data_IF_337567937020
#
_entry.id   IF_337567937020
#
_cell.length_a   1.000
_cell.length_b   1.000
_cell.length_c   1.000
_cell.angle_alpha   90.00
_cell.angle_beta   90.00
_cell.angle_gamma   90.00
#
_symmetry.space_group_name_H-M   'P 1'
#
loop_
_entity.id
_entity.type
_entity.pdbx_description
1 polymer ?
#
# COMPACT_ATOMS: atom_id res chain seq x y z
N UNK A 1 24.07 -5.24 -38.17
CA UNK A 1 22.92 -4.74 -38.64
C UNK A 1 23.27 -3.36 -37.94
N UNK A 2 22.36 -1.76 -38.52
CA UNK A 2 22.98 -0.96 -38.28
C UNK A 2 22.19 -0.06 -37.02
N UNK A 3 23.25 0.85 -36.71
CA UNK A 3 22.98 1.38 -35.78
C UNK A 3 21.87 1.99 -35.44
N UNK A 4 21.54 2.52 -36.58
CA UNK A 4 20.06 3.54 -36.45
C UNK A 4 18.75 1.88 -36.27
N UNK A 5 18.71 0.77 -36.64
CA UNK A 5 17.63 0.13 -36.24
C UNK A 5 18.14 -0.70 -34.58
N UNK A 6 18.74 -0.50 -34.47
CA UNK A 6 19.14 -0.75 -32.98
C UNK A 6 18.76 0.16 -31.92
N UNK A 7 18.41 1.40 -32.30
CA UNK A 7 18.30 2.23 -31.73
C UNK A 7 16.84 2.73 -31.54
N UNK A 8 15.76 2.23 -32.62
CA UNK A 8 14.75 2.27 -32.99
C UNK A 8 14.30 0.78 -32.00
N UNK A 9 14.63 0.01 -31.76
CA UNK A 9 14.16 -1.52 -31.27
C UNK A 9 14.26 -1.06 -29.87
N UNK A 10 15.27 -0.66 -29.43
CA UNK A 10 15.43 -0.18 -28.05
C UNK A 10 14.73 0.70 -27.66
N UNK A 11 14.53 1.71 -28.29
CA UNK A 11 13.10 2.93 -28.24
C UNK A 11 12.00 2.20 -28.35
N UNK A 12 11.30 0.89 -28.81
CA UNK A 12 10.07 0.15 -28.96
C UNK A 12 9.80 -0.35 -27.48
N UNK A 13 11.00 -1.24 -27.26
CA UNK A 13 11.01 -2.09 -25.81
C UNK A 13 11.13 -1.04 -24.93
N UNK A 14 11.38 0.16 -24.66
CA UNK A 14 11.23 1.34 -23.21
C UNK A 14 9.78 1.28 -23.76
N UNK A 15 9.51 1.89 -24.27
CA UNK A 15 8.09 2.38 -24.54
C UNK A 15 6.86 0.98 -24.49
N UNK A 16 7.41 -0.10 -24.80
CA UNK A 16 6.61 -1.43 -24.45
C UNK A 16 6.31 -1.75 -22.48
N UNK A 17 7.71 -1.30 -21.94
CA UNK A 17 7.91 -1.72 -21.10
C UNK A 17 6.77 -0.87 -20.15
N UNK A 18 7.20 0.33 -20.36
CA UNK A 18 6.54 1.65 -19.71
C UNK A 18 5.29 1.47 -19.56
N UNK A 19 4.34 1.03 -21.64
CA UNK A 19 2.79 0.86 -21.51
C UNK A 19 2.41 -0.32 -20.83
N UNK A 20 3.31 -1.40 -20.71
CA UNK A 20 2.93 -2.47 -19.82
C UNK A 20 3.09 -2.05 -18.29
N UNK A 21 3.84 -1.18 -18.02
CA UNK A 21 3.73 -1.24 -16.82
C UNK A 21 2.76 0.09 -16.03
N UNK A 22 2.15 0.86 -16.73
CA UNK A 22 0.74 1.72 -16.37
C UNK A 22 -0.31 0.95 -16.35
N UNK A 23 -0.23 -0.05 -17.28
CA UNK A 23 -1.34 -1.03 -17.95
C UNK A 23 -1.22 -1.76 -16.35
N UNK A 24 -0.50 -2.65 -16.00
CA UNK A 24 -0.37 -3.22 -14.84
C UNK A 24 -0.91 -2.43 -13.63
N UNK A 25 -0.37 -1.45 -13.32
CA UNK A 25 -0.56 -0.51 -11.81
C UNK A 25 -2.21 0.06 -12.04
N UNK A 26 -2.96 0.22 -13.44
CA UNK A 26 -4.30 0.23 -13.49
C UNK A 26 -5.14 -0.55 -12.84
N UNK A 27 -4.48 -2.67 -13.33
CA UNK A 27 -5.31 -3.17 -12.85
C UNK A 27 -5.09 -3.30 -10.82
N UNK A 28 -4.25 -2.92 -10.41
CA UNK A 28 -3.88 -2.99 -9.19
C UNK A 28 -5.34 -2.10 -8.81
N UNK A 29 -4.68 -1.01 -8.88
CA UNK A 29 -5.93 0.14 -8.52
C UNK A 29 -7.50 -0.30 -8.40
N UNK A 30 -7.72 -0.79 -9.47
CA UNK A 30 -9.32 -1.30 -9.26
C UNK A 30 -9.41 -2.56 -9.11
N UNK A 31 -8.38 -3.14 -8.38
CA UNK A 31 -8.72 -4.40 -7.30
C UNK A 31 -8.66 -3.81 -5.94
N UNK A 32 -7.92 -3.06 -5.64
CA UNK A 32 -7.82 -2.49 -4.24
C UNK A 32 -8.74 -1.78 -3.55
N UNK A 33 -9.47 -0.91 -5.27
CA UNK A 33 -10.61 -0.44 -4.50
C UNK A 33 -12.33 -1.23 -4.81
N UNK A 34 -12.27 -2.50 -4.79
CA UNK A 34 -12.95 -3.61 -4.84
C UNK A 34 -13.02 -4.19 -3.32
N UNK A 35 -11.78 -4.44 -3.25
CA UNK A 35 -11.37 -5.57 -1.90
C UNK A 35 -11.28 -4.80 -0.81
N UNK A 36 -11.10 -3.14 -0.27
CA UNK A 36 -10.67 -2.55 0.53
C UNK A 36 -11.83 -2.78 1.27
N UNK A 37 -12.85 -2.83 1.47
CA UNK A 37 -13.96 -3.13 2.36
C UNK A 37 -13.76 -4.46 3.37
N UNK A 38 -13.38 -5.60 2.40
CA UNK A 38 -13.23 -6.88 2.57
C UNK A 38 -12.18 -6.74 3.49
N UNK A 39 -11.38 -6.84 2.97
CA UNK A 39 -9.68 -6.50 4.02
C UNK A 39 -9.62 -6.06 5.33
N UNK A 40 -10.32 -4.57 5.15
CA UNK A 40 -10.76 -3.97 6.29
C UNK A 40 -11.57 -4.96 7.44
N UNK A 41 -12.32 -5.54 6.97
CA UNK A 41 -13.31 -6.38 7.73
C UNK A 41 -12.70 -7.53 8.05
N UNK A 42 -11.82 -8.71 7.28
CA UNK A 42 -10.72 -9.57 8.13
C UNK A 42 -9.45 -9.14 8.48
N UNK A 43 -9.10 -7.76 8.69
CA UNK A 43 -8.15 -7.58 9.75
C UNK A 43 -8.45 -7.07 10.59
N UNK A 44 -10.19 -6.17 11.35
CA UNK A 44 -11.03 -6.30 12.57
C UNK A 44 -11.19 -7.30 13.05
N UNK A 45 -11.91 -8.77 12.10
CA UNK A 45 -11.89 -9.89 12.76
C UNK A 45 -10.25 -10.34 13.13
N UNK A 46 -9.11 -10.40 12.50
CA UNK A 46 -8.02 -10.84 12.70
C UNK A 46 -7.85 -10.44 14.88
N UNK A 47 -8.08 -8.71 14.53
CA UNK A 47 -7.60 -8.18 16.10
C UNK A 47 -8.59 -8.66 16.84
N UNK A 48 -10.00 -8.61 16.54
CA UNK A 48 -10.60 -9.54 17.49
C UNK A 48 -10.56 -11.19 18.15
N UNK A 49 -10.23 -11.66 17.26
CA UNK A 49 -9.52 -12.84 17.18
C UNK A 49 -7.90 -13.34 17.73
N UNK A 50 -7.34 -11.99 17.95
CA UNK A 50 -5.62 -12.01 18.26
C UNK A 50 -4.91 -12.91 17.58
N UNK A 51 -5.16 -12.81 16.24
CA UNK A 51 -4.52 -13.67 15.22
C UNK A 51 -3.27 -12.98 14.67
N UNK A 52 -1.86 -12.79 15.32
CA UNK A 52 -1.18 -12.00 14.71
C UNK A 52 -0.80 -12.32 13.13
N UNK A 53 -0.73 -13.24 12.72
CA UNK A 53 -0.05 -13.11 11.79
C UNK A 53 -1.34 -12.61 10.51
N UNK A 54 -2.52 -12.99 10.63
CA UNK A 54 -3.68 -11.94 9.90
C UNK A 54 -3.30 -11.04 9.82
N UNK A 55 -3.20 -10.59 11.48
CA UNK A 55 -3.11 -8.92 11.83
C UNK A 55 -1.88 -8.18 10.93
N UNK A 56 -1.12 -9.27 10.61
CA UNK A 56 0.39 -8.69 10.03
C UNK A 56 0.02 -8.73 7.99
N UNK A 57 -0.38 -9.45 7.80
CA UNK A 57 -0.70 -9.51 6.65
C UNK A 57 -1.83 -8.88 5.77
N UNK A 58 -2.99 -8.68 6.80
CA UNK A 58 -3.94 -7.34 6.10
C UNK A 58 -4.02 -6.47 6.43
N UNK A 59 -3.32 -5.84 7.76
CA UNK A 59 -2.74 -5.18 8.00
C UNK A 59 -1.83 -3.89 6.66
N UNK A 60 -0.45 -5.06 7.09
CA UNK A 60 0.11 -4.53 5.69
C UNK A 60 -0.80 -4.51 4.17
N UNK A 61 -1.52 -5.17 3.74
CA UNK A 61 -2.37 -4.72 2.51
C UNK A 61 -3.36 -3.69 2.96
N UNK A 62 -3.61 -3.58 3.53
CA UNK A 62 -4.56 -2.32 4.10
C UNK A 62 -3.48 -1.37 4.36
N UNK A 63 -2.51 -0.71 4.66
CA UNK A 63 -1.61 0.66 4.99
C UNK A 63 -1.20 0.66 3.32
N UNK A 64 -0.91 -0.01 1.88
CA UNK A 64 -0.33 0.12 0.80
C UNK A 64 -1.55 0.74 -0.03
N UNK A 65 -2.86 0.57 0.10
CA UNK A 65 -4.13 0.48 -0.26
C UNK A 65 -4.30 2.08 -0.54
N UNK A 66 -4.60 2.30 -1.97
CA UNK A 66 -4.82 3.93 -1.98
C UNK A 66 -6.21 3.99 -1.78
N UNK A 67 -7.03 3.59 -1.04
CA UNK A 67 -8.27 3.80 -0.64
C UNK A 67 -8.51 3.56 0.62
N UNK A 68 -7.57 3.38 1.26
CA UNK A 68 -7.75 3.51 3.04
C UNK A 68 -7.94 4.81 3.54
N UNK A 69 -8.60 4.84 4.61
CA UNK A 69 -9.78 6.25 4.80
C UNK A 69 -8.21 6.27 6.57
N UNK A 70 -8.04 7.97 6.47
CA UNK A 70 -7.52 8.57 7.92
C UNK A 70 -7.78 8.11 9.16
N UNK A 71 -9.32 7.74 8.86
CA UNK A 71 -10.13 6.64 10.46
C UNK A 71 -9.53 5.30 10.84
N UNK A 72 -9.88 4.20 9.72
CA UNK A 72 -9.02 3.14 9.35
C UNK A 72 -7.61 3.53 9.40
N UNK A 73 -6.11 4.03 8.93
CA UNK A 73 -5.59 4.24 9.38
C UNK A 73 -5.03 4.81 11.26
N UNK A 74 -6.04 5.37 12.16
CA UNK A 74 -6.16 5.89 13.05
C UNK A 74 -6.10 4.71 14.29
N UNK A 75 -7.20 3.80 13.74
CA UNK A 75 -7.93 2.59 14.49
C UNK A 75 -6.85 1.71 14.21
N UNK A 76 -6.02 1.36 13.42
CA UNK A 76 -4.91 0.32 12.59
C UNK A 76 -3.85 0.90 13.90
N UNK A 77 -3.59 2.36 14.16
CA UNK A 77 -2.30 2.25 14.91
C UNK A 77 -2.63 2.44 16.36
N UNK A 78 -4.32 2.28 16.68
CA UNK A 78 -4.36 2.69 18.16
C UNK A 78 -4.01 1.06 18.27
N UNK A 79 -4.64 -0.10 17.58
CA UNK A 79 -3.89 -2.09 17.71
C UNK A 79 -2.99 -1.77 17.65
N UNK A 80 -2.28 -0.99 16.97
CA UNK A 80 -0.70 -1.34 16.66
C UNK A 80 0.04 -0.99 17.89
N UNK A 81 -0.69 -0.01 19.10
CA UNK A 81 0.16 0.64 20.20
C UNK A 81 -0.59 -0.23 21.30
N UNK A 82 -1.69 -1.05 21.08
CA UNK A 82 -1.90 -1.89 22.46
C UNK A 82 -1.04 -3.39 21.96
N UNK A 83 -0.63 -3.61 20.70
CA UNK A 83 0.37 -5.31 20.57
C UNK A 83 1.57 -4.98 20.81
N UNK A 84 1.86 -3.44 20.50
CA UNK A 84 3.35 -2.89 20.68
C UNK A 84 4.53 -3.94 21.61
N UNK A 85 3.77 -4.25 23.19
CA UNK A 85 4.55 -4.68 24.37
C UNK A 85 4.56 -6.63 24.27
N UNK A 86 3.92 -7.22 23.40
CA UNK A 86 3.88 -8.52 23.04
C UNK A 86 4.12 -8.85 21.75
N UNK A 87 3.91 -8.56 20.93
CA UNK A 87 4.31 -8.89 19.73
C UNK A 87 5.53 -7.85 18.96
N UNK A 88 6.54 -7.78 18.89
CA UNK A 88 7.66 -7.69 18.35
C UNK A 88 7.98 -7.88 16.68
N UNK A 89 7.42 -8.50 16.60
CA UNK A 89 7.54 -9.40 15.17
C UNK A 89 6.27 -8.00 14.14
N UNK A 90 5.30 -7.38 14.54
CA UNK A 90 4.35 -6.36 14.60
C UNK A 90 4.95 -5.25 14.05
N UNK A 91 6.61 -4.84 14.77
CA UNK A 91 6.91 -3.66 14.26
C UNK A 91 7.37 -2.81 13.02
N UNK A 92 7.30 -3.72 11.83
CA UNK A 92 7.62 -3.13 10.88
C UNK A 92 6.56 -2.55 10.43
N UNK A 93 5.02 -3.46 10.38
CA UNK A 93 3.72 -2.72 10.39
C UNK A 93 3.53 -1.45 11.38
N UNK A 94 4.02 -1.54 12.32
CA UNK A 94 3.86 -0.55 13.16
C UNK A 94 4.61 0.89 12.67
N UNK A 95 5.57 0.89 12.42
CA UNK A 95 6.77 1.84 11.13
C UNK A 95 5.84 2.67 10.43
N UNK A 96 5.14 1.63 9.38
CA UNK A 96 4.39 2.03 8.55
C UNK A 96 3.26 2.61 8.43
N UNK A 97 2.19 2.50 9.27
CA UNK A 97 1.40 2.75 9.88
C UNK A 97 1.59 4.15 10.78
N UNK A 98 2.14 4.29 11.78
CA UNK A 98 2.99 5.35 12.17
C UNK A 98 3.16 6.79 11.12
N UNK A 99 3.76 6.54 10.32
CA UNK A 99 4.73 7.46 9.26
C UNK A 99 3.44 7.30 8.48
N UNK A 100 2.50 6.70 7.81
CA UNK A 100 1.69 6.97 6.93
C UNK A 100 0.19 7.91 7.68
N UNK A 101 0.02 7.64 9.26
CA UNK A 101 -0.57 8.41 9.59
C UNK A 101 0.03 9.85 10.11
N UNK A 102 1.48 10.02 10.60
CA UNK A 102 1.80 11.07 10.48
C UNK A 102 1.75 12.53 9.14
N UNK A 103 2.57 11.65 8.43
CA UNK A 103 2.21 12.18 6.74
C UNK A 103 0.77 12.58 6.26
N UNK A 104 -0.22 12.47 7.30
CA UNK A 104 -2.01 12.45 6.56
C UNK A 104 -1.97 13.69 8.05
N UNK A 105 -1.46 13.36 9.22
CA UNK A 105 -1.83 15.03 10.13
C UNK A 105 -0.91 15.87 9.78
N UNK A 106 -0.11 16.05 9.10
CA UNK A 106 0.48 16.93 8.56
C UNK A 106 -0.81 18.16 7.78
N UNK A 107 -0.64 20.03 8.12
CA UNK A 107 -0.76 20.63 7.28
C UNK A 107 -1.39 20.41 5.98
N UNK A 108 -0.19 20.08 5.23
CA UNK A 108 0.20 19.90 3.47
C UNK A 108 0.03 18.47 3.72
N UNK A 109 -0.82 16.76 3.76
CA UNK A 109 -0.39 15.95 3.73
C UNK A 109 0.14 15.66 2.20
N UNK A 110 1.58 14.44 2.70
CA UNK A 110 2.14 14.02 1.14
C UNK A 110 0.28 13.04 0.73
N UNK A 111 -0.29 13.56 -0.18
CA UNK A 111 -1.11 12.21 -0.54
C UNK A 111 -0.58 11.49 -1.36
N UNK A 112 -0.04 10.26 -0.60
CA UNK A 112 0.65 9.51 -1.63
C UNK A 112 -0.82 9.34 -3.05
N UNK A 113 -1.20 9.85 -3.68
CA UNK A 113 -1.76 9.22 -4.92
C UNK A 113 -1.21 8.95 -5.88
N UNK A 114 -0.61 7.51 -5.89
CA UNK A 114 0.33 6.66 -6.42
C UNK A 114 0.57 7.50 -7.63
N UNK A 115 0.65 8.52 -7.54
CA UNK A 115 1.49 9.53 -8.93
C UNK A 115 3.05 9.47 -8.53
N UNK A 116 3.75 8.72 -8.87
CA UNK A 116 5.32 9.13 -8.62
C UNK A 116 6.35 10.45 -9.66
N UNK A 117 5.09 11.00 -10.16
CA UNK A 117 5.49 12.33 -11.14
C UNK A 117 4.84 13.54 -10.30
N UNK A 118 4.57 13.93 -9.29
CA UNK A 118 4.66 14.90 -8.32
C UNK A 118 5.79 15.32 -7.72
#
# INVERSE_FOLDING_TARGET
MNSAIILLVTMVVIFSIVIFFFYYLSIIKKRDAKTIDADWHHFQNAVKHHRIQAIEKYGTQLIWNEHITVEQVKEMSAVMKKLEKSHPELNELKLVIYNKRKDWSKKYPRHYSGNPYL
#
